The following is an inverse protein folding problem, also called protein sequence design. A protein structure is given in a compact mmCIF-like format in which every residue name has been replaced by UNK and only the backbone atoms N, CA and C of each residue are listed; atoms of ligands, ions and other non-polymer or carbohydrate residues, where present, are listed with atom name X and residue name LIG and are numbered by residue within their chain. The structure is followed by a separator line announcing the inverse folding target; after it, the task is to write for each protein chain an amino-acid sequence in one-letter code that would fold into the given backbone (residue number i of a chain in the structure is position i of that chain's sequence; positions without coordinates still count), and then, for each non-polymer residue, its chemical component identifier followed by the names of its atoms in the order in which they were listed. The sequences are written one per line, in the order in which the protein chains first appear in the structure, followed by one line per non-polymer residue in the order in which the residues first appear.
data_IF_956852343958
#
_entry.id   IF_956852343958
#
_cell.length_a   1.000
_cell.length_b   1.000
_cell.length_c   1.000
_cell.angle_alpha   90.00
_cell.angle_beta   90.00
_cell.angle_gamma   90.00
#
_symmetry.space_group_name_H-M   'P 1'
#
loop_
_entity.id
_entity.type
_entity.pdbx_description
1 polymer ?
#
# COMPACT_ATOMS: atom_id res chain seq x y z
N UNK A 1 7.88 43.78 -3.32
CA UNK A 1 8.70 42.68 -3.98
C UNK A 1 9.60 43.24 -5.16
N UNK A 2 10.06 43.89 -5.07
CA UNK A 2 10.98 44.61 -6.02
C UNK A 2 12.53 44.75 -5.68
N UNK A 3 12.95 45.04 -4.54
CA UNK A 3 14.17 44.85 -3.29
C UNK A 3 15.13 43.49 -4.51
N UNK A 4 14.83 43.00 -5.12
CA UNK A 4 15.86 42.07 -5.87
C UNK A 4 15.72 41.72 -7.14
N UNK A 5 15.62 43.06 -8.07
CA UNK A 5 15.78 43.56 -9.50
C UNK A 5 17.23 43.15 -10.07
N UNK A 6 18.27 43.69 -9.50
CA UNK A 6 19.20 43.79 -9.60
C UNK A 6 20.27 43.33 -8.86
N UNK A 7 20.78 41.99 -8.42
CA UNK A 7 21.47 40.39 -8.12
C UNK A 7 21.90 39.62 -8.57
N UNK A 8 22.94 39.45 -8.94
CA UNK A 8 23.63 38.29 -9.38
C UNK A 8 23.93 37.32 -8.41
N UNK A 9 22.41 36.80 -8.09
CA UNK A 9 22.57 36.06 -6.47
C UNK A 9 21.39 35.01 -7.27
N UNK A 10 22.41 33.89 -7.38
CA UNK A 10 21.30 32.33 -7.42
C UNK A 10 21.05 32.25 -6.15
N UNK A 11 19.73 31.03 -6.58
CA UNK A 11 19.18 30.74 -5.61
C UNK A 11 18.73 29.07 -5.51
N UNK A 12 18.80 28.58 -4.92
CA UNK A 12 18.55 27.20 -4.85
C UNK A 12 17.00 26.52 -5.16
N UNK A 13 16.87 25.99 -5.82
CA UNK A 13 15.09 25.40 -6.67
C UNK A 13 15.45 23.98 -6.44
N UNK A 14 13.58 23.83 -6.73
CA UNK A 14 13.53 22.46 -7.23
C UNK A 14 13.92 22.10 -9.08
N UNK A 15 14.52 20.79 -9.00
CA UNK A 15 14.52 20.90 -10.36
C UNK A 15 13.75 20.79 -11.48
N UNK A 16 13.91 21.25 -12.17
CA UNK A 16 13.05 21.64 -13.57
C UNK A 16 12.16 22.82 -13.19
N UNK A 17 12.48 23.29 -11.81
CA UNK A 17 11.30 24.04 -10.96
C UNK A 17 11.95 25.49 -10.72
N UNK A 18 12.52 26.62 -11.61
CA UNK A 18 13.10 27.67 -11.20
C UNK A 18 11.80 28.57 -10.06
N UNK A 19 10.63 28.09 -10.31
CA UNK A 19 9.38 28.86 -9.52
C UNK A 19 9.39 28.43 -7.93
N UNK A 20 10.08 27.52 -7.68
CA UNK A 20 9.91 27.04 -6.48
C UNK A 20 11.54 26.85 -5.59
N UNK A 21 11.48 27.83 -4.92
CA UNK A 21 12.84 28.21 -4.03
C UNK A 21 12.69 27.36 -3.16
N UNK A 22 13.97 26.38 -2.51
CA UNK A 22 13.93 26.19 -1.23
C UNK A 22 14.55 26.56 -0.13
N UNK A 23 13.89 26.55 0.96
CA UNK A 23 13.99 27.11 2.20
C UNK A 23 15.27 26.67 3.09
N UNK A 24 16.01 27.73 3.38
CA UNK A 24 17.09 27.04 4.34
C UNK A 24 16.67 26.84 5.68
N UNK A 25 16.69 25.18 6.07
CA UNK A 25 16.18 25.10 7.36
C UNK A 25 17.26 24.95 8.27
N UNK A 26 18.48 25.27 7.69
CA UNK A 26 19.41 25.85 9.20
C UNK A 26 19.68 27.21 9.51
N UNK A 27 18.54 28.24 8.57
CA UNK A 27 18.14 29.06 9.38
C UNK A 27 17.22 28.83 10.45
N UNK A 28 17.56 29.61 11.97
CA UNK A 28 16.28 29.37 12.81
C UNK A 28 15.25 29.66 12.87
N UNK A 29 14.90 31.24 12.31
CA UNK A 29 13.83 31.46 12.25
C UNK A 29 12.90 30.82 10.89
N UNK A 30 13.53 30.00 10.15
CA UNK A 30 12.73 29.21 9.23
C UNK A 30 12.11 28.22 9.93
N UNK A 31 12.68 27.42 10.70
CA UNK A 31 12.35 26.11 10.87
C UNK A 31 11.71 26.41 12.62
N UNK A 32 11.53 27.92 13.14
CA UNK A 32 10.46 27.99 13.92
C UNK A 32 9.46 28.84 13.31
N UNK A 33 9.29 29.21 12.41
CA UNK A 33 8.00 29.84 11.59
C UNK A 33 7.38 28.36 10.84
N UNK A 34 8.06 27.10 10.33
CA UNK A 34 7.51 26.19 10.05
C UNK A 34 6.60 25.46 11.02
N UNK A 35 7.40 25.27 12.12
CA UNK A 35 6.81 24.34 13.58
C UNK A 35 5.77 25.17 13.95
N UNK A 36 5.11 26.49 13.66
CA UNK A 36 4.10 27.35 14.09
C UNK A 36 2.95 27.58 13.00
N UNK A 37 3.83 27.51 11.88
CA UNK A 37 2.56 26.64 11.06
C UNK A 37 1.85 25.37 11.01
N UNK A 38 2.64 24.60 11.21
CA UNK A 38 2.38 22.98 11.86
C UNK A 38 1.87 23.19 13.02
N UNK A 39 1.84 23.72 14.06
CA UNK A 39 0.90 24.11 15.44
C UNK A 39 -0.44 24.64 14.98
N UNK A 40 -0.14 25.64 14.01
CA UNK A 40 -1.41 26.09 13.95
C UNK A 40 -2.56 25.34 13.13
N UNK A 41 -2.04 24.46 12.52
CA UNK A 41 -2.99 23.26 11.76
C UNK A 41 -3.34 22.11 12.49
N UNK A 42 -3.02 21.66 13.75
CA UNK A 42 -2.64 20.73 14.92
C UNK A 42 -3.73 21.63 15.73
N UNK A 43 -4.07 22.80 15.87
CA UNK A 43 -4.73 23.84 16.70
C UNK A 43 -6.35 23.22 15.89
N UNK A 44 -6.07 23.90 14.61
CA UNK A 44 -7.64 23.53 13.33
C UNK A 44 -8.02 22.17 13.63
N UNK A 45 -7.45 21.29 13.93
CA UNK A 45 -7.63 19.83 14.13
C UNK A 45 -7.63 18.67 13.24
N UNK A 46 -6.32 19.15 12.41
CA UNK A 46 -5.79 18.34 11.39
C UNK A 46 -5.02 17.47 12.34
N UNK A 47 -5.16 15.91 11.53
CA UNK A 47 -4.93 14.95 12.11
C UNK A 47 -3.72 14.23 11.87
N UNK A 48 -3.00 15.37 10.37
CA UNK A 48 -1.85 14.54 10.52
C UNK A 48 -1.01 15.37 9.23
N UNK A 49 0.09 15.49 8.72
CA UNK A 49 1.01 15.71 7.58
C UNK A 49 1.82 14.72 7.16
N UNK A 50 1.65 15.43 5.27
CA UNK A 50 2.17 14.67 4.19
C UNK A 50 3.12 15.34 3.63
N UNK A 51 4.73 15.33 3.87
CA UNK A 51 5.78 15.60 3.22
C UNK A 51 6.61 15.36 2.29
N UNK A 52 5.94 15.84 1.21
CA UNK A 52 6.76 15.76 -0.27
C UNK A 52 8.05 16.30 -0.27
N UNK A 53 8.76 15.91 -1.19
CA UNK A 53 10.32 16.54 -1.94
C UNK A 53 11.21 16.23 -0.60
N UNK A 54 11.15 15.46 0.06
CA UNK A 54 11.70 16.02 1.65
C UNK A 54 13.17 15.51 1.21
N UNK A 55 13.80 15.05 0.33
CA UNK A 55 15.08 15.29 -0.61
C UNK A 55 16.10 16.38 -0.59
N UNK A 56 15.03 17.28 -0.39
CA UNK A 56 15.53 18.77 -0.34
C UNK A 56 15.35 19.65 1.06
N UNK A 57 15.27 19.11 1.80
CA UNK A 57 15.11 19.68 3.70
C UNK A 57 16.67 20.03 3.82
N UNK A 58 17.94 19.42 2.87
CA UNK A 58 18.99 19.30 3.19
C UNK A 58 19.82 18.86 2.29
N UNK A 59 20.83 18.87 2.03
CA UNK A 59 22.21 18.44 1.18
C UNK A 59 23.48 18.39 1.40
N UNK A 60 23.87 17.74 1.02
CA UNK A 60 25.31 17.62 0.91
C UNK A 60 26.10 19.09 0.63
N UNK A 61 27.43 19.48 1.12
CA UNK A 61 27.99 20.47 1.45
C UNK A 61 28.54 20.91 0.18
N UNK A 62 28.57 19.78 -1.33
CA UNK A 62 28.76 20.23 -2.61
C UNK A 62 27.67 20.69 -3.58
N UNK A 63 26.34 20.27 -2.48
CA UNK A 63 25.09 20.42 -2.70
C UNK A 63 23.98 18.85 -4.14
N UNK A 64 24.72 18.42 -4.27
CA UNK A 64 24.67 17.29 -5.58
C UNK A 64 23.59 16.30 -4.92
N UNK A 65 23.69 16.12 -4.19
CA UNK A 65 22.87 14.96 -2.72
C UNK A 65 21.88 15.52 -1.68
N UNK A 66 21.15 14.32 -1.73
CA UNK A 66 20.10 14.87 -0.36
C UNK A 66 21.12 14.17 0.83
N UNK A 67 21.05 14.94 1.82
CA UNK A 67 21.50 14.78 3.31
C UNK A 67 20.86 13.74 3.99
N UNK A 68 20.58 12.66 3.90
CA UNK A 68 19.82 12.21 4.57
C UNK A 68 19.71 11.92 6.05
N UNK A 69 21.07 11.95 6.70
CA UNK A 69 20.94 12.08 8.16
C UNK A 69 20.82 13.55 8.57
N UNK A 70 21.08 14.89 7.90
CA UNK A 70 20.43 15.97 8.34
C UNK A 70 18.83 16.45 8.18
N UNK A 71 18.68 15.32 7.07
CA UNK A 71 16.78 15.11 6.35
C UNK A 71 16.22 14.64 7.54
N UNK A 72 16.77 13.05 8.31
CA UNK A 72 16.10 12.39 9.46
C UNK A 72 16.10 13.61 10.76
N UNK A 73 17.49 13.83 11.20
CA UNK A 73 17.06 14.81 12.45
C UNK A 73 15.93 16.47 12.40
N UNK A 74 16.43 16.70 10.86
CA UNK A 74 14.90 17.76 10.74
C UNK A 74 13.63 17.22 10.76
N UNK A 75 13.11 15.94 10.63
CA UNK A 75 12.07 15.46 10.55
C UNK A 75 12.11 15.02 11.59
N UNK A 76 12.67 14.57 12.58
CA UNK A 76 12.70 14.01 14.10
C UNK A 76 12.60 15.48 15.20
N UNK A 77 12.99 16.87 14.56
CA UNK A 77 12.41 17.61 15.01
C UNK A 77 11.53 18.32 14.79
N UNK A 78 11.09 18.34 13.93
CA UNK A 78 9.44 18.26 13.46
C UNK A 78 8.30 17.18 14.33
N UNK A 79 8.76 15.93 14.31
CA UNK A 79 7.92 15.06 15.03
C UNK A 79 7.72 15.64 16.56
N UNK A 80 9.56 16.13 17.19
CA UNK A 80 9.47 16.21 18.85
C UNK A 80 8.34 17.48 19.11
N UNK A 81 9.05 18.43 17.65
CA UNK A 81 7.67 20.05 17.98
C UNK A 81 5.94 19.32 18.48
N UNK A 82 5.83 18.53 17.81
CA UNK A 82 4.41 18.36 17.28
C UNK A 82 3.83 17.85 18.47
N UNK A 83 4.79 16.30 18.77
CA UNK A 83 4.16 15.76 20.10
C UNK A 83 4.47 16.69 21.23
N UNK A 84 5.36 17.79 21.69
CA UNK A 84 5.03 18.76 22.86
C UNK A 84 4.44 19.42 22.44
N UNK A 85 3.96 20.11 21.68
CA UNK A 85 2.89 20.57 21.27
C UNK A 85 0.99 20.24 21.56
N UNK A 86 1.13 19.55 20.99
CA UNK A 86 -0.11 18.56 21.58
C UNK A 86 -0.07 18.45 22.74
N UNK A 87 0.33 18.00 23.64
CA UNK A 87 0.69 17.54 25.09
C UNK A 87 0.55 18.66 25.78
N UNK A 88 1.08 20.34 25.22
CA UNK A 88 0.42 21.12 25.60
C UNK A 88 -0.78 21.83 25.78
N UNK A 89 -1.52 20.85 25.15
CA UNK A 89 -3.11 21.24 24.39
C UNK A 89 -4.35 20.43 25.02
N UNK A 90 -5.01 20.79 25.75
CA UNK A 90 -6.71 20.59 26.52
C UNK A 90 -7.04 19.72 25.21
N UNK A 91 -7.16 20.36 24.19
CA UNK A 91 -7.66 19.60 22.88
C UNK A 91 -7.38 18.86 21.78
N UNK A 92 -5.91 18.46 22.05
CA UNK A 92 -5.12 17.91 21.25
C UNK A 92 -4.29 16.62 22.18
N UNK A 93 -4.34 17.06 23.23
CA UNK A 93 -3.89 15.90 23.81
C UNK A 93 -3.96 14.39 23.43
N UNK A 94 -5.33 13.75 23.32
CA UNK A 94 -5.84 12.95 22.67
C UNK A 94 -5.18 12.02 21.19
N UNK A 95 -5.14 13.03 20.77
CA UNK A 95 -4.52 13.37 19.34
C UNK A 95 -3.38 12.41 18.66
N UNK A 96 -3.50 11.65 17.73
CA UNK A 96 -2.27 10.85 17.10
C UNK A 96 -2.06 11.46 15.96
N UNK A 97 -0.96 12.54 16.40
CA UNK A 97 -0.80 13.12 14.56
C UNK A 97 0.00 12.71 13.56
N UNK A 98 -0.92 12.42 12.77
CA UNK A 98 0.01 11.28 11.37
C UNK A 98 1.31 11.75 10.73
N UNK A 99 2.35 11.43 10.84
CA UNK A 99 3.82 12.41 9.48
C UNK A 99 3.76 11.06 8.84
N UNK A 100 3.54 11.19 7.88
CA UNK A 100 3.79 10.45 6.77
C UNK A 100 4.65 11.29 5.19
N UNK A 101 5.41 10.64 4.38
CA UNK A 101 6.47 11.44 3.69
C UNK A 101 6.52 10.53 1.96
N UNK A 102 6.21 11.26 0.96
CA UNK A 102 6.82 10.30 -0.41
C UNK A 102 7.69 10.73 -0.91
N UNK A 103 8.94 10.86 -0.70
CA UNK A 103 10.02 10.57 -1.28
C UNK A 103 10.14 9.94 -2.23
N UNK A 104 11.05 10.64 -3.35
CA UNK A 104 11.73 10.04 -5.11
C UNK A 104 12.57 8.86 -4.19
N UNK A 105 11.74 7.64 -5.20
CA UNK A 105 12.41 6.07 -4.56
C UNK A 105 13.38 6.16 -3.79
N UNK A 106 13.58 5.92 -3.33
CA UNK A 106 14.53 5.58 -2.16
C UNK A 106 14.72 4.13 -1.33
N UNK A 107 16.40 3.77 -1.54
CA UNK A 107 16.75 2.90 -1.13
C UNK A 107 16.21 2.07 0.55
N UNK A 108 16.29 0.51 0.65
CA UNK A 108 15.77 0.20 1.40
C UNK A 108 15.93 1.14 3.14
N UNK A 109 17.65 1.19 3.05
CA UNK A 109 18.23 1.41 4.23
C UNK A 109 17.72 3.10 4.63
N UNK A 110 17.38 3.87 3.93
CA UNK A 110 16.91 4.87 3.77
C UNK A 110 15.63 5.62 4.32
N UNK A 111 14.31 4.36 3.93
CA UNK A 111 12.90 3.79 4.23
C UNK A 111 13.04 3.43 5.80
N UNK A 112 13.93 2.74 6.13
CA UNK A 112 14.36 2.42 7.53
C UNK A 112 14.36 3.28 8.63
N UNK A 113 15.68 4.21 7.97
CA UNK A 113 15.94 5.78 8.48
C UNK A 113 14.98 6.67 8.85
N UNK A 114 14.36 6.72 7.80
CA UNK A 114 13.20 8.06 8.11
C UNK A 114 12.20 7.32 8.97
N UNK A 115 11.35 6.06 8.69
CA UNK A 115 10.57 5.62 9.55
C UNK A 115 10.82 5.48 11.27
N UNK A 116 12.22 4.69 11.55
CA UNK A 116 12.40 4.64 12.97
C UNK A 116 13.43 6.04 13.60
N UNK A 117 14.49 6.45 12.68
CA UNK A 117 14.85 7.57 13.48
C UNK A 117 14.01 9.07 13.58
N UNK A 118 13.41 9.28 12.19
CA UNK A 118 13.06 10.60 11.76
C UNK A 118 11.71 10.38 12.13
N UNK A 119 11.12 9.41 12.80
CA UNK A 119 9.54 9.26 13.49
C UNK A 119 8.61 9.38 12.63
N UNK A 120 8.76 9.09 11.43
CA UNK A 120 7.36 9.11 9.92
C UNK A 120 6.79 7.46 11.04
N UNK A 121 5.46 7.62 10.75
CA UNK A 121 4.56 6.80 11.02
C UNK A 121 4.66 5.80 9.28
N UNK A 122 4.43 6.95 8.44
CA UNK A 122 4.61 5.61 7.02
C UNK A 122 5.97 6.59 6.38
N UNK A 123 6.12 5.74 5.01
CA UNK A 123 6.61 6.07 3.59
C UNK A 123 5.47 5.21 3.16
N UNK A 124 5.68 6.24 2.00
CA UNK A 124 4.51 5.81 0.49
C UNK A 124 5.44 4.86 -0.23
N UNK A 125 5.42 3.84 -0.47
CA UNK A 125 6.03 2.99 -1.55
C UNK A 125 5.62 3.27 -2.99
N UNK A 126 6.46 3.82 -3.52
CA UNK A 126 6.00 4.75 -5.06
C UNK A 126 6.41 3.48 -6.12
N UNK A 127 6.88 2.64 -5.44
CA UNK A 127 7.64 1.66 -6.68
C UNK A 127 6.32 1.60 -7.52
N UNK A 128 5.08 1.25 -7.09
CA UNK A 128 4.12 0.68 -7.82
C UNK A 128 3.94 1.61 -8.77
N UNK A 129 3.85 2.36 -8.81
CA UNK A 129 2.97 4.26 -9.43
C UNK A 129 3.68 3.80 -11.09
N UNK A 130 4.58 2.95 -11.37
CA UNK A 130 5.33 3.06 -12.29
C UNK A 130 5.45 1.69 -13.65
N UNK A 131 4.23 0.97 -12.79
CA UNK A 131 4.08 -0.19 -12.99
C UNK A 131 2.98 0.22 -14.68
N UNK A 132 3.30 0.03 -16.06
CA UNK A 132 2.86 0.50 -16.87
C UNK A 132 3.64 -0.48 -18.30
N UNK A 133 2.59 -0.66 -19.31
CA UNK A 133 3.28 -1.34 -20.41
C UNK A 133 3.87 -0.83 -21.33
N UNK A 134 4.98 -1.03 -21.07
CA UNK A 134 6.07 -0.82 -21.67
C UNK A 134 7.76 -0.19 -21.16
N UNK A 135 6.98 -0.10 -20.07
CA UNK A 135 8.21 1.07 -18.89
C UNK A 135 9.55 0.21 -19.29
N UNK A 136 10.31 0.78 -18.91
CA UNK A 136 12.00 0.22 -18.49
C UNK A 136 12.59 -0.25 -17.44
N UNK A 137 11.28 -0.46 -16.41
CA UNK A 137 11.48 -0.55 -14.89
C UNK A 137 11.77 -2.01 -14.55
N UNK A 138 10.74 -2.76 -15.80
CA UNK A 138 10.54 -4.51 -15.19
C UNK A 138 11.93 -5.15 -16.03
N UNK A 139 12.91 -4.87 -15.37
CA UNK A 139 14.11 -5.43 -16.58
C UNK A 139 14.11 -7.18 -16.14
N UNK A 140 14.21 -7.79 -17.33
CA UNK A 140 14.07 -9.33 -17.44
C UNK A 140 13.80 -10.13 -17.33
N UNK A 141 12.03 -9.89 -16.38
CA UNK A 141 10.94 -10.68 -16.36
C UNK A 141 9.94 -10.35 -16.75
N UNK A 142 9.43 -10.60 -18.04
CA UNK A 142 7.96 -10.78 -18.90
C UNK A 142 7.50 -9.45 -19.16
N UNK A 143 6.99 -9.37 -20.54
CA UNK A 143 6.24 -8.18 -21.12
C UNK A 143 4.87 -7.84 -20.78
N UNK A 144 3.99 -8.32 -19.11
CA UNK A 144 2.88 -8.17 -19.23
C UNK A 144 2.81 -7.78 -17.54
N UNK A 145 1.96 -7.09 -17.17
CA UNK A 145 1.66 -6.45 -16.27
C UNK A 145 1.43 -7.49 -15.10
N UNK A 146 1.33 -8.30 -15.37
CA UNK A 146 1.20 -9.96 -14.41
C UNK A 146 2.77 -10.09 -13.66
N UNK A 147 3.84 -9.71 -14.53
CA UNK A 147 4.70 -10.45 -14.48
C UNK A 147 5.89 -8.97 -13.31
N UNK A 148 5.59 -7.78 -13.95
CA UNK A 148 6.17 -6.75 -13.33
C UNK A 148 5.54 -6.49 -11.93
N UNK A 149 3.75 -6.59 -11.83
CA UNK A 149 3.44 -6.51 -10.55
C UNK A 149 3.60 -7.04 -9.43
N UNK A 150 4.10 -9.24 -9.79
CA UNK A 150 3.97 -10.00 -8.73
C UNK A 150 5.84 -10.12 -8.38
N UNK A 151 6.30 -9.13 -9.37
CA UNK A 151 8.03 -9.07 -9.32
C UNK A 151 8.20 -7.80 -8.22
N UNK A 152 7.70 -6.98 -8.79
CA UNK A 152 7.96 -5.48 -7.75
C UNK A 152 7.54 -5.83 -6.14
N UNK A 153 6.34 -6.52 -5.75
CA UNK A 153 5.32 -6.83 -4.73
C UNK A 153 6.04 -7.96 -4.05
N UNK A 154 6.50 -9.11 -4.14
CA UNK A 154 7.65 -10.20 -4.09
C UNK A 154 8.32 -9.48 -3.45
N UNK A 155 9.60 -8.43 -4.20
CA UNK A 155 10.24 -7.82 -3.29
C UNK A 155 9.90 -6.65 -2.02
N UNK A 156 8.96 -5.91 -2.47
CA UNK A 156 8.70 -4.94 -1.30
C UNK A 156 8.02 -5.95 -0.20
N UNK A 157 7.27 -7.22 -0.50
CA UNK A 157 6.42 -7.91 0.73
C UNK A 157 7.94 -8.50 1.78
N UNK A 158 9.00 -8.88 0.99
CA UNK A 158 10.40 -9.62 1.54
C UNK A 158 10.90 -8.19 2.54
N UNK A 159 11.12 -7.18 2.17
CA UNK A 159 11.65 -5.89 2.69
C UNK A 159 10.81 -5.62 3.64
N UNK A 160 9.29 -5.40 3.28
CA UNK A 160 8.98 -5.06 4.63
C UNK A 160 8.43 -5.97 6.16
N UNK A 161 8.17 -6.99 5.72
CA UNK A 161 8.45 -8.54 6.51
C UNK A 161 9.88 -8.51 6.71
N UNK A 162 10.83 -8.26 6.93
CA UNK A 162 12.67 -7.86 7.16
C UNK A 162 12.88 -7.13 7.94
N UNK A 163 12.27 -6.08 7.53
CA UNK A 163 12.82 -4.35 8.22
C UNK A 163 11.76 -3.65 9.25
N UNK A 164 10.56 -4.59 9.13
CA UNK A 164 9.64 -3.99 9.96
C UNK A 164 8.91 -2.60 9.79
N UNK A 165 9.72 -1.82 8.57
CA UNK A 165 8.83 -1.09 8.18
C UNK A 165 7.28 -0.70 7.65
N UNK A 166 6.81 -0.03 7.80
CA UNK A 166 5.10 0.19 7.96
C UNK A 166 4.97 0.00 6.10
N UNK A 167 4.16 -0.66 6.28
CA UNK A 167 4.21 -1.04 4.21
C UNK A 167 2.66 0.17 4.34
N UNK A 168 2.94 1.34 3.20
CA UNK A 168 1.53 2.06 2.58
C UNK A 168 1.89 1.75 1.05
N UNK A 169 0.79 1.71 0.32
CA UNK A 169 0.75 1.46 -0.87
C UNK A 169 -0.18 2.12 -1.93
N UNK A 170 0.76 2.84 -2.72
CA UNK A 170 0.25 3.80 -4.17
C UNK A 170 0.27 2.96 -5.21
N UNK A 171 -0.52 2.83 -6.25
CA UNK A 171 0.03 2.60 -7.29
C UNK A 171 -1.17 3.80 -8.42
N UNK A 172 -1.66 5.20 -7.84
CA UNK A 172 -2.17 6.12 -8.53
C UNK A 172 -1.65 7.41 -7.47
N UNK A 173 -1.52 8.22 -8.13
CA UNK A 173 -1.21 9.63 -7.74
C UNK A 173 -0.98 10.79 -8.11
N UNK A 174 -1.02 11.70 -7.73
CA UNK A 174 -1.47 13.30 -8.83
C UNK A 174 0.05 13.65 -9.92
N UNK A 175 0.92 12.77 -9.77
CA UNK A 175 2.78 12.79 -10.80
C UNK A 175 2.78 12.36 -11.83
N UNK A 176 1.83 10.59 -11.94
CA UNK A 176 2.20 9.90 -12.71
C UNK A 176 0.77 9.83 -13.50
N UNK A 177 0.87 9.42 -14.80
CA UNK A 177 -0.69 8.85 -15.50
C UNK A 177 -1.40 7.70 -14.73
N UNK A 178 -2.70 8.14 -14.42
CA UNK A 178 -3.46 7.28 -14.36
C UNK A 178 -3.54 5.71 -14.50
N UNK A 179 -3.46 5.00 -13.53
CA UNK A 179 -3.25 3.27 -13.42
C UNK A 179 -3.96 2.51 -15.21
N UNK A 180 -5.50 2.68 -15.21
CA UNK A 180 -6.13 2.28 -16.52
C UNK A 180 -5.38 3.18 -17.91
N UNK A 181 -4.57 4.18 -17.99
CA UNK A 181 -3.79 4.60 -19.29
C UNK A 181 -2.59 3.73 -19.30
N UNK A 182 -1.78 3.95 -18.04
CA UNK A 182 -0.58 3.18 -17.91
C UNK A 182 -0.89 1.76 -18.24
N UNK A 183 -1.64 1.08 -18.17
CA UNK A 183 -1.88 -0.92 -18.50
C UNK A 183 -2.42 -0.55 -19.58
N UNK A 184 -3.27 0.46 -20.27
CA UNK A 184 -4.11 0.83 -21.87
C UNK A 184 -5.02 -0.28 -21.10
N UNK A 185 -5.74 -0.91 -20.19
CA UNK A 185 -6.94 -1.66 -19.99
C UNK A 185 -7.40 -1.62 -18.52
N UNK A 186 -8.97 -0.91 -18.34
CA UNK A 186 -9.39 -1.02 -17.67
C UNK A 186 -9.48 -2.09 -16.44
N UNK A 187 -10.22 -2.90 -17.08
CA UNK A 187 -9.72 -4.34 -16.02
C UNK A 187 -8.90 -4.40 -15.48
N UNK A 188 -7.66 -4.63 -16.08
CA UNK A 188 -6.07 -4.53 -15.79
C UNK A 188 -6.24 -3.36 -14.09
N UNK A 189 -6.84 -2.49 -14.38
CA UNK A 189 -6.79 -1.35 -13.30
C UNK A 189 -7.59 -1.86 -12.18
N UNK A 190 -8.80 -2.62 -12.70
CA UNK A 190 -9.40 -3.25 -11.42
C UNK A 190 -8.99 -4.62 -11.07
N UNK A 191 -8.13 -5.03 -11.74
CA UNK A 191 -7.06 -6.27 -10.63
C UNK A 191 -6.29 -5.75 -9.88
N UNK A 192 -5.52 -4.69 -10.66
CA UNK A 192 -4.19 -3.92 -9.78
C UNK A 192 -4.99 -2.91 -8.34
N UNK A 193 -6.18 -2.87 -8.65
CA UNK A 193 -7.38 -2.13 -7.11
C UNK A 193 -7.78 -3.30 -6.55
N UNK A 194 -7.49 -4.76 -6.84
CA UNK A 194 -8.21 -5.71 -5.72
C UNK A 194 -7.08 -6.18 -5.21
N UNK A 195 -5.80 -5.91 -5.88
CA UNK A 195 -4.45 -6.33 -5.19
C UNK A 195 -4.20 -5.06 -4.19
N UNK A 196 -4.14 -4.35 -4.41
CA UNK A 196 -4.10 -2.99 -3.51
C UNK A 196 -4.48 -2.87 -2.49
N UNK A 197 -5.96 -3.68 -2.55
CA UNK A 197 -6.81 -3.58 -1.08
C UNK A 197 -6.66 -4.62 -0.41
N UNK A 198 -5.74 -5.61 -1.20
CA UNK A 198 -5.41 -7.00 -0.24
C UNK A 198 -3.86 -6.51 0.16
N UNK A 199 -3.23 -5.88 0.17
CA UNK A 199 -1.92 -6.09 0.54
C UNK A 199 -1.99 -5.96 2.01
N UNK A 200 -0.73 -5.84 3.02
CA UNK A 200 -0.92 -5.75 4.28
C UNK A 200 -0.84 -4.26 4.34
N UNK A 201 -0.73 -3.59 5.60
CA UNK A 201 -1.11 -2.20 6.05
C UNK A 201 -1.98 -1.30 5.74
N UNK A 202 -1.35 -0.09 5.36
CA UNK A 202 -2.41 0.52 4.80
C UNK A 202 -1.87 0.97 2.91
N UNK A 203 -3.57 1.28 2.30
CA UNK A 203 -3.68 1.77 0.79
C UNK A 203 -4.16 3.04 1.03
N UNK A 204 -2.80 3.67 -0.30
CA UNK A 204 -3.40 5.01 -0.50
C UNK A 204 -3.88 5.30 -1.45
N UNK A 205 -5.51 4.95 -2.16
CA UNK A 205 -6.28 5.29 -3.39
C UNK A 205 -5.79 7.03 -3.89
N UNK A 206 -5.74 6.85 -5.14
CA UNK A 206 -5.83 8.51 -6.29
C UNK A 206 -7.33 8.37 -6.12
N UNK A 207 -8.25 9.63 -6.06
CA UNK A 207 -9.41 9.59 -7.00
C UNK A 207 -10.04 9.17 -8.56
N UNK A 208 -10.78 8.66 -8.54
CA UNK A 208 -11.29 8.48 -9.77
C UNK A 208 -10.51 6.92 -10.41
N UNK A 209 -9.31 6.38 -9.33
CA UNK A 209 -9.26 4.71 -9.89
C UNK A 209 -9.84 4.11 -9.14
N UNK A 210 -10.84 4.41 -8.54
CA UNK A 210 -11.98 3.31 -8.19
C UNK A 210 -13.39 3.38 -9.09
N UNK A 211 -13.11 3.76 -9.96
CA UNK A 211 -14.31 3.90 -11.11
C UNK A 211 -12.91 3.44 -12.30
N UNK A 212 -11.41 3.39 -12.06
CA UNK A 212 -11.22 3.22 -13.39
C UNK A 212 -11.19 4.15 -14.40
N UNK A 213 -11.12 5.49 -13.89
CA UNK A 213 -10.79 6.85 -14.89
C UNK A 213 -9.21 7.12 -15.48
N UNK A 214 -9.41 7.39 -16.71
CA UNK A 214 -8.29 7.60 -17.58
C UNK A 214 -7.79 9.10 -17.61
N UNK A 215 -6.54 9.40 -17.89
CA UNK A 215 -6.34 10.36 -18.52
C UNK A 215 -6.78 11.31 -18.69
N UNK A 216 -7.10 12.36 -18.84
CA UNK A 216 -7.74 13.52 -19.57
C UNK A 216 -6.96 13.59 -21.02
N UNK A 217 -7.79 13.38 -22.16
CA UNK A 217 -7.00 14.03 -23.33
C UNK A 217 -6.87 15.39 -23.64
N UNK A 218 -6.10 16.43 -23.66
CA UNK A 218 -5.99 17.64 -23.88
C UNK A 218 -6.02 17.75 -25.64
N UNK A 219 -7.47 18.28 -25.96
CA UNK A 219 -6.89 18.47 -27.43
C UNK A 219 -5.87 19.62 -28.20
N UNK A 220 -4.88 19.18 -28.29
CA UNK A 220 -4.00 20.20 -29.08
C UNK A 220 -2.70 20.00 -28.65
N UNK A 221 -2.38 19.56 -27.24
CA UNK A 221 -1.08 19.46 -26.93
C UNK A 221 -1.29 18.12 -25.56
N UNK A 222 -0.04 17.16 -26.65
CA UNK A 222 0.04 16.00 -26.25
C UNK A 222 1.49 15.72 -25.07
N UNK A 223 1.75 16.93 -24.89
CA UNK A 223 2.83 17.16 -23.78
C UNK A 223 2.56 17.65 -22.89
N UNK A 224 1.14 17.62 -22.32
CA UNK A 224 -0.12 18.93 -21.36
C UNK A 224 0.72 18.12 -20.06
N UNK A 225 1.17 19.13 -19.55
CA UNK A 225 1.56 18.98 -17.83
C UNK A 225 0.22 19.15 -17.31
N UNK A 226 0.17 17.35 -16.43
CA UNK A 226 -0.73 16.89 -15.60
C UNK A 226 -2.53 16.00 -16.17
N UNK A 227 -2.16 15.70 -16.92
CA UNK A 227 -3.44 15.01 -17.74
C UNK A 227 -4.11 13.61 -16.54
N UNK A 228 -3.04 13.36 -15.90
CA UNK A 228 -4.13 12.77 -14.43
C UNK A 228 -4.89 13.63 -13.54
N UNK A 229 -4.81 14.68 -13.71
CA UNK A 229 -5.59 15.35 -12.60
C UNK A 229 -7.15 16.29 -13.18
N UNK A 230 -7.34 15.44 -14.26
CA UNK A 230 -8.76 15.50 -14.81
C UNK A 230 -9.91 15.50 -13.73
N UNK A 231 -10.88 16.38 -14.00
CA UNK A 231 -12.10 16.39 -12.98
C UNK A 231 -12.60 14.97 -12.32
N UNK A 232 -12.98 14.61 -11.13
CA UNK A 232 -13.38 13.52 -10.88
C UNK A 232 -15.15 13.48 -11.81
N UNK A 233 -15.27 12.05 -12.38
CA UNK A 233 -16.01 11.86 -13.24
C UNK A 233 -17.48 10.93 -12.65
N UNK A 234 -18.45 12.12 -12.45
CA UNK A 234 -19.49 12.24 -11.53
C UNK A 234 -20.65 11.47 -12.41
N UNK A 235 -21.06 11.54 -13.58
CA UNK A 235 -22.36 11.84 -14.21
C UNK A 235 -22.32 11.04 -15.44
N UNK A 236 -21.10 10.75 -16.06
CA UNK A 236 -20.86 9.81 -17.43
C UNK A 236 -21.18 8.32 -17.25
N UNK A 237 -21.61 7.81 -18.39
CA UNK A 237 -21.63 6.61 -18.49
C UNK A 237 -20.67 5.39 -17.46
N UNK A 238 -19.48 5.82 -17.55
CA UNK A 238 -18.25 5.10 -16.66
C UNK A 238 -18.57 5.97 -15.07
N UNK A 239 -18.99 6.77 -14.89
CA UNK A 239 -18.55 7.44 -13.70
C UNK A 239 -19.66 6.79 -12.44
N UNK A 240 -18.96 7.96 -11.53
CA UNK A 240 -19.54 7.04 -10.29
C UNK A 240 -20.88 6.55 -10.22
N UNK A 241 -21.76 7.73 -10.62
CA UNK A 241 -23.20 7.03 -10.63
C UNK A 241 -23.61 6.03 -11.08
N UNK A 242 -23.47 6.12 -12.66
CA UNK A 242 -23.57 5.04 -13.68
C UNK A 242 -22.84 3.35 -12.59
N UNK A 243 -21.61 3.55 -12.43
CA UNK A 243 -21.23 2.26 -11.44
C UNK A 243 -21.97 2.21 -10.22
N UNK A 244 -22.62 2.63 -9.76
CA UNK A 244 -23.17 2.77 -7.78
C UNK A 244 -24.39 2.67 -8.45
N UNK A 245 -25.28 2.34 -9.40
CA UNK A 245 -26.68 1.62 -9.57
C UNK A 245 -26.19 0.43 -10.73
N UNK A 246 -25.09 0.35 -11.08
CA UNK A 246 -24.70 -1.06 -11.56
C UNK A 246 -24.43 -2.32 -10.64
N UNK A 247 -25.31 -3.49 -10.54
CA UNK A 247 -24.64 -4.40 -10.01
C UNK A 247 -23.95 -4.87 -10.27
N UNK A 248 -22.68 -4.82 -11.14
CA UNK A 248 -21.37 -4.92 -11.58
C UNK A 248 -20.52 -4.11 -12.01
N UNK A 249 -19.73 -3.49 -11.53
CA UNK A 249 -19.02 -2.53 -11.59
C UNK A 249 -17.76 -2.09 -10.88
N UNK A 250 -16.63 -1.72 -11.79
CA UNK A 250 -15.58 -1.51 -10.87
C UNK A 250 -15.45 -0.96 -9.51
N UNK A 251 -16.30 0.09 -9.53
CA UNK A 251 -16.88 0.88 -8.09
C UNK A 251 -17.19 -0.42 -7.18
N UNK A 252 -18.31 -1.24 -7.65
CA UNK A 252 -19.03 -2.19 -7.04
C UNK A 252 -17.68 -2.90 -6.39
N UNK A 253 -17.14 -3.48 -6.70
CA UNK A 253 -15.70 -4.33 -6.88
C UNK A 253 -14.54 -3.71 -5.55
N UNK A 254 -14.50 -2.37 -5.88
CA UNK A 254 -13.40 -1.57 -5.01
C UNK A 254 -14.82 -1.41 -3.20
N UNK A 255 -15.58 -0.80 -3.21
CA UNK A 255 -16.98 -0.68 -2.43
C UNK A 255 -16.73 -1.90 -1.58
N UNK A 256 -16.68 -3.17 -2.30
CA UNK A 256 -16.37 -4.49 -1.26
C UNK A 256 -15.26 -5.00 -0.52
N UNK A 257 -14.40 -4.54 -1.06
CA UNK A 257 -12.64 -4.89 -1.14
C UNK A 257 -12.78 -4.01 0.43
N UNK A 258 -12.93 -2.92 -0.06
CA UNK A 258 -12.80 -1.71 0.95
C UNK A 258 -13.37 -1.98 2.40
N UNK A 259 -14.58 -2.44 2.32
CA UNK A 259 -15.61 -2.72 2.94
C UNK A 259 -15.27 -4.02 3.80
N UNK A 260 -14.34 -4.81 3.21
CA UNK A 260 -14.24 -6.26 4.11
C UNK A 260 -12.78 -5.70 4.64
N UNK A 261 -11.46 -4.94 4.37
CA UNK A 261 -10.43 -4.67 4.74
C UNK A 261 -10.49 -4.24 6.46
N UNK A 262 -11.87 -3.36 7.17
CA UNK A 262 -11.12 -3.06 8.26
C UNK A 262 -11.80 -4.04 9.21
N UNK A 263 -12.56 -5.16 8.92
CA UNK A 263 -13.24 -6.42 9.81
C UNK A 263 -12.60 -7.47 9.24
N UNK A 264 -11.27 -7.84 8.76
CA UNK A 264 -10.53 -8.63 8.52
C UNK A 264 -8.71 -8.21 9.05
N UNK A 265 -8.44 -9.15 10.10
CA UNK A 265 -7.47 -8.95 10.64
C UNK A 265 -6.42 -9.84 9.79
N UNK A 266 -6.70 -10.63 8.85
CA UNK A 266 -5.81 -11.73 8.13
C UNK A 266 -5.66 -10.29 6.87
N UNK A 267 -6.53 -9.45 6.27
CA UNK A 267 -6.33 -8.46 5.29
C UNK A 267 -5.51 -7.41 6.07
N UNK A 268 -6.21 -6.73 6.99
CA UNK A 268 -4.90 -5.59 7.78
C UNK A 268 -3.64 -5.97 7.93
N UNK A 269 -3.56 -7.21 8.87
CA UNK A 269 -2.28 -7.29 9.46
C UNK A 269 -1.82 -8.52 9.41
N UNK A 270 -2.19 -9.58 8.54
CA UNK A 270 -1.99 -11.27 8.21
C UNK A 270 -0.96 -11.29 7.41
N UNK A 271 -0.47 -12.25 7.45
CA UNK A 271 0.37 -12.87 6.72
C UNK A 271 0.27 -12.86 5.14
N UNK A 272 0.96 -12.68 4.17
CA UNK A 272 0.49 -12.12 2.66
C UNK A 272 1.66 -13.84 1.86
N UNK A 273 1.23 -14.33 1.07
CA UNK A 273 1.83 -15.41 0.66
C UNK A 273 1.59 -14.71 -0.62
N UNK A 274 2.18 -14.92 -1.94
CA UNK A 274 2.38 -14.81 -3.27
C UNK A 274 3.06 -15.84 -4.14
N UNK A 275 1.82 -16.38 -5.12
CA UNK A 275 2.44 -17.49 -6.11
C UNK A 275 3.06 -17.05 -7.52
N UNK A 276 4.30 -17.76 -7.78
CA UNK A 276 4.73 -17.33 -8.93
C UNK A 276 3.73 -16.86 -10.00
N UNK A 277 4.08 -16.14 -11.11
CA UNK A 277 3.16 -16.33 -12.18
C UNK A 277 3.27 -17.21 -13.14
N UNK A 278 2.18 -17.75 -13.83
CA UNK A 278 1.81 -18.63 -14.86
C UNK A 278 0.90 -18.34 -15.52
N UNK A 279 1.37 -17.97 -16.39
CA UNK A 279 0.28 -17.77 -17.95
C UNK A 279 -0.13 -16.04 -17.82
N UNK A 280 0.38 -15.40 -17.13
CA UNK A 280 0.11 -14.15 -16.90
C UNK A 280 -1.19 -13.89 -15.63
N UNK A 281 -1.05 -14.73 -14.68
CA UNK A 281 -1.74 -15.21 -13.72
C UNK A 281 -1.06 -15.35 -12.18
N UNK A 282 -1.44 -15.00 -11.57
CA UNK A 282 -1.02 -15.46 -10.00
C UNK A 282 -1.84 -15.10 -8.99
N UNK A 283 -1.58 -15.65 -7.80
CA UNK A 283 -2.89 -15.58 -6.13
C UNK A 283 -1.34 -14.82 -5.16
N UNK A 284 -2.69 -13.77 -4.52
CA UNK A 284 -2.00 -13.72 -3.53
C UNK A 284 -2.93 -14.25 -2.36
N UNK A 285 -2.62 -14.54 -1.12
CA UNK A 285 -3.24 -15.00 -0.31
C UNK A 285 -2.95 -14.48 1.02
N UNK A 286 -3.73 -14.37 2.03
CA UNK A 286 -3.55 -12.99 2.81
C UNK A 286 -4.39 -14.58 4.34
N UNK A 287 -3.85 -14.40 5.08
CA UNK A 287 -4.09 -15.71 6.32
C UNK A 287 -3.76 -15.04 8.00
N UNK A 288 -3.99 -14.98 8.92
CA UNK A 288 -3.44 -14.84 10.42
C UNK A 288 -2.29 -16.25 10.61
N UNK A 289 -1.30 -16.00 11.19
CA UNK A 289 -0.63 -16.90 12.41
C UNK A 289 -0.64 -16.25 13.68
N UNK A 290 -1.23 -17.61 13.71
CA UNK A 290 -0.97 -17.22 15.77
C UNK A 290 -0.11 -18.68 16.25
N UNK A 291 0.89 -18.21 17.06
CA UNK A 291 1.97 -19.14 17.62
C UNK A 291 2.30 -20.25 16.30
N UNK A 292 2.56 -19.35 15.49
CA UNK A 292 2.95 -20.31 13.58
C UNK A 292 2.06 -21.32 13.59
N UNK A 293 0.86 -21.28 13.85
CA UNK A 293 -0.41 -21.89 13.42
C UNK A 293 -1.44 -20.69 12.61
N UNK A 294 -1.84 -21.32 11.65
CA UNK A 294 -2.73 -20.59 10.54
C UNK A 294 -3.95 -20.77 11.47
N UNK A 295 -4.87 -19.50 11.75
CA UNK A 295 -6.58 -19.51 12.11
C UNK A 295 -7.26 -18.59 11.58
N UNK A 296 -7.95 -18.41 11.56
CA UNK A 296 -9.19 -18.28 11.21
C UNK A 296 -9.98 -17.97 9.26
N UNK A 297 -10.33 -16.74 8.57
CA UNK A 297 -10.73 -16.67 7.51
C UNK A 297 -9.02 -16.88 6.86
N UNK A 298 -9.00 -17.32 5.47
CA UNK A 298 -8.07 -17.46 4.70
C UNK A 298 -8.79 -16.35 3.39
N UNK A 299 -7.92 -16.01 3.02
CA UNK A 299 -8.45 -14.82 1.65
C UNK A 299 -7.81 -15.23 0.25
N UNK A 300 -8.05 -15.55 -0.74
CA UNK A 300 -7.26 -15.97 -1.79
C UNK A 300 -7.68 -15.07 -2.73
N UNK A 301 -6.97 -14.29 -2.67
CA UNK A 301 -7.12 -13.48 -4.74
C UNK A 301 -6.55 -14.18 -5.60
N UNK A 302 -7.20 -14.64 -6.50
CA UNK A 302 -6.37 -15.21 -8.17
C UNK A 302 -6.84 -14.23 -9.08
N UNK A 303 -5.75 -13.55 -9.84
CA UNK A 303 -5.75 -12.43 -10.92
C UNK A 303 -5.52 -13.21 -12.10
N UNK A 304 -5.83 -13.00 -13.15
CA UNK A 304 -5.29 -13.28 -14.86
C UNK A 304 -5.64 -12.24 -15.32
N UNK A 305 -3.94 -11.53 -16.00
CA UNK A 305 -4.20 -10.59 -16.98
C UNK A 305 -4.16 -10.84 -18.12
N UNK A 306 -4.20 -12.24 -18.38
CA UNK A 306 -3.89 -13.05 -20.01
C UNK A 306 -5.91 -12.72 -20.61
N UNK A 307 -5.95 -12.68 -21.98
CA UNK A 307 -6.43 -12.83 -23.02
C UNK A 307 -7.00 -14.35 -23.12
N UNK A 308 -6.72 -15.13 -22.23
CA UNK A 308 -7.08 -16.77 -22.48
C UNK A 308 -7.87 -17.37 -20.90
N UNK A 309 -8.47 -18.07 -21.06
CA UNK A 309 -9.37 -18.64 -20.08
C UNK A 309 -7.83 -20.12 -19.48
N UNK A 310 -8.01 -19.76 -18.32
CA UNK A 310 -6.60 -20.41 -17.58
C UNK A 310 -6.88 -21.57 -16.31
N UNK A 311 -6.48 -22.48 -15.95
CA UNK A 311 -6.43 -23.79 -14.84
C UNK A 311 -5.60 -23.52 -13.62
N UNK A 312 -5.13 -22.09 -13.07
CA UNK A 312 -4.68 -21.41 -11.54
C UNK A 312 -4.70 -22.86 -10.66
N UNK A 313 -3.45 -23.44 -10.70
CA UNK A 313 -3.07 -24.19 -9.49
C UNK A 313 -3.46 -23.58 -7.97
N UNK A 314 -3.98 -23.65 -6.84
CA UNK A 314 -4.33 -23.43 -5.92
C UNK A 314 -3.47 -24.05 -4.72
N UNK A 315 -2.48 -24.85 -5.33
CA UNK A 315 -1.37 -26.18 -4.28
C UNK A 315 -0.51 -25.93 -3.68
N UNK A 316 -0.40 -24.07 -4.23
CA UNK A 316 0.65 -23.58 -3.76
C UNK A 316 0.45 -22.32 -2.38
N UNK A 317 -0.75 -22.53 -2.45
CA UNK A 317 -1.07 -21.83 -0.93
C UNK A 317 -0.61 -22.80 0.30
N UNK A 318 0.15 -22.05 1.34
CA UNK A 318 0.40 -22.53 2.33
C UNK A 318 -0.20 -23.83 3.15
N UNK A 319 0.67 -25.16 3.27
CA UNK A 319 -0.07 -25.88 3.67
C UNK A 319 -0.42 -25.59 5.26
N UNK A 320 -1.57 -25.66 5.47
CA UNK A 320 -2.19 -25.22 6.84
C UNK A 320 -2.33 -26.28 7.43
N UNK A 321 -1.81 -27.10 8.55
CA UNK A 321 -1.72 -28.21 9.33
C UNK A 321 -2.92 -28.82 9.13
N UNK A 322 -2.88 -30.00 8.35
CA UNK A 322 -4.23 -31.01 8.70
C UNK A 322 -5.19 -30.88 8.00
N UNK A 323 -5.61 -29.24 6.97
CA UNK A 323 -6.94 -28.91 6.54
C UNK A 323 -6.95 -28.87 5.32
N UNK A 324 -7.16 -30.13 4.55
CA UNK A 324 -7.30 -29.40 2.96
C UNK A 324 -8.97 -29.01 2.54
N UNK A 325 -8.91 -28.17 2.73
CA UNK A 325 -10.44 -26.98 2.42
C UNK A 325 -11.23 -27.61 0.97
N UNK A 326 -12.39 -28.62 1.10
CA UNK A 326 -12.58 -28.75 -0.16
C UNK A 326 -13.59 -27.94 -0.48
N UNK A 327 -14.04 -26.74 0.25
CA UNK A 327 -14.95 -25.96 -0.03
C UNK A 327 -14.41 -24.22 0.16
N UNK A 328 -15.08 -23.67 -0.69
CA UNK A 328 -14.73 -22.20 -0.42
C UNK A 328 -15.85 -21.08 -0.79
N UNK A 329 -15.88 -20.16 -0.49
CA UNK A 329 -17.03 -18.78 -0.71
C UNK A 329 -15.92 -17.63 -1.53
N UNK A 330 -17.22 -17.52 -2.65
CA UNK A 330 -16.72 -16.07 -3.48
C UNK A 330 -17.27 -15.15 -2.88
N UNK A 331 -16.06 -14.11 -2.54
CA UNK A 331 -16.27 -13.05 -1.63
C UNK A 331 -16.61 -11.51 -2.54
N UNK A 332 -15.72 -11.57 -3.21
CA UNK A 332 -15.74 -10.12 -4.85
C UNK A 332 -14.85 -11.17 -5.94
N UNK A 333 -15.48 -10.43 -7.04
CA UNK A 333 -15.38 -10.61 -8.32
C UNK A 333 -14.83 -9.39 -9.17
N UNK A 334 -14.44 -9.38 -10.10
CA UNK A 334 -14.03 -8.32 -11.16
C UNK A 334 -15.08 -7.95 -11.81
N UNK A 335 -15.39 -6.79 -12.09
CA UNK A 335 -16.48 -6.52 -13.05
C UNK A 335 -17.62 -7.20 -14.27
N UNK A 336 -16.08 -7.40 -14.86
CA UNK A 336 -16.24 -8.39 -16.12
C UNK A 336 -16.83 -10.04 -16.16
N UNK A 337 -16.73 -10.54 -14.53
CA UNK A 337 -16.60 -11.84 -13.98
C UNK A 337 -18.10 -12.51 -14.15
N UNK A 338 -18.17 -13.64 -15.51
CA UNK A 338 -19.61 -14.40 -15.81
C UNK A 338 -19.51 -15.56 -14.75
N UNK A 339 -18.28 -16.62 -14.80
CA UNK A 339 -18.58 -17.73 -14.06
C UNK A 339 -18.64 -17.90 -12.83
N UNK A 340 -18.48 -16.93 -12.10
CA UNK A 340 -18.77 -16.78 -10.55
C UNK A 340 -19.42 -15.79 -10.05
N UNK A 341 -20.48 -16.00 -8.80
CA UNK A 341 -21.00 -15.05 -8.44
C UNK A 341 -20.66 -15.14 -7.27
N UNK A 342 -21.12 -13.78 -6.54
CA UNK A 342 -20.58 -13.48 -5.12
C UNK A 342 -21.37 -14.29 -3.76
N UNK A 343 -20.89 -14.80 -2.53
CA UNK A 343 -21.64 -15.65 -1.68
C UNK A 343 -22.00 -17.37 -2.73
N UNK A 344 -21.32 -17.61 -3.25
CA UNK A 344 -21.37 -18.67 -4.39
C UNK A 344 -20.17 -19.10 -3.51
N UNK A 345 -20.82 -20.87 -3.42
CA UNK A 345 -19.88 -21.60 -2.38
C UNK A 345 -19.45 -22.43 -3.89
N UNK A 346 -18.02 -22.94 -4.04
CA UNK A 346 -17.43 -23.61 -4.78
C UNK A 346 -16.04 -24.83 -4.42
N UNK A 347 -16.10 -25.31 -5.46
CA UNK A 347 -15.47 -26.77 -5.14
C UNK A 347 -13.61 -26.54 -5.00
N UNK A 348 -13.06 -26.46 -4.50
CA UNK A 348 -11.67 -26.54 -4.50
C UNK A 348 -10.52 -27.46 -4.17
N UNK A 349 -11.03 -28.50 -4.36
CA UNK A 349 -10.84 -30.09 -3.68
C UNK A 349 -9.84 -30.53 -4.50
N UNK A 350 -9.96 -29.62 -5.85
CA UNK A 350 -8.87 -30.33 -6.94
C UNK A 350 -7.91 -29.44 -7.28
N UNK A 351 -7.83 -28.82 -6.20
CA UNK A 351 -6.44 -27.75 -5.75
C UNK A 351 -6.89 -26.75 -7.12
N UNK A 352 -7.54 -26.80 -8.38
CA UNK A 352 -7.39 -25.95 -9.08
C UNK A 352 -8.74 -25.31 -9.44
N UNK A 353 -8.23 -23.69 -9.53
CA UNK A 353 -9.13 -22.84 -10.06
C UNK A 353 -9.55 -22.35 -11.30
N UNK A 354 -10.04 -22.11 -12.39
CA UNK A 354 -10.36 -21.45 -13.77
C UNK A 354 -10.86 -20.25 -13.56
N UNK A 355 -10.60 -19.42 -14.02
CA UNK A 355 -10.08 -18.17 -14.44
C UNK A 355 -10.68 -17.72 -16.08
N UNK A 356 -11.58 -17.12 -16.19
CA UNK A 356 -12.08 -16.69 -17.25
C UNK A 356 -10.68 -15.69 -17.64
N UNK A 357 -10.91 -15.17 -19.06
CA UNK A 357 -9.81 -13.91 -19.73
C UNK A 357 -10.00 -12.22 -18.73
N UNK A 358 -8.43 -12.18 -18.31
CA UNK A 358 -9.21 -10.43 -17.73
C UNK A 358 -9.94 -10.73 -16.20
N UNK A 359 -9.78 -11.90 -15.46
CA UNK A 359 -10.39 -11.87 -14.50
C UNK A 359 -10.27 -11.79 -13.04
N UNK A 360 -10.53 -11.57 -11.93
CA UNK A 360 -10.44 -11.14 -10.64
C UNK A 360 -11.19 -12.34 -9.87
N UNK A 361 -10.85 -13.03 -8.71
CA UNK A 361 -11.84 -13.63 -7.75
C UNK A 361 -10.91 -13.34 -6.68
N UNK A 362 -12.11 -13.19 -5.22
CA UNK A 362 -11.93 -13.52 -4.20
C UNK A 362 -12.64 -14.42 -3.41
N UNK A 363 -11.68 -15.67 -2.90
CA UNK A 363 -12.55 -16.34 -2.15
C UNK A 363 -11.96 -16.63 -0.98
N UNK A 364 -12.82 -16.93 0.23
CA UNK A 364 -12.68 -17.56 1.26
C UNK A 364 -12.94 -18.91 1.74
N UNK A 365 -11.98 -19.26 2.41
CA UNK A 365 -12.44 -20.48 3.94
C UNK A 365 -11.98 -20.73 4.69
N UNK A 366 -12.13 -21.18 6.12
CA UNK A 366 -12.20 -21.33 6.96
C UNK A 366 -11.43 -22.44 7.59
N UNK A 367 -10.25 -22.05 8.21
CA UNK A 367 -9.59 -23.12 9.05
C UNK A 367 -10.04 -23.20 10.53
N UNK A 368 -10.53 -24.38 10.56
CA UNK A 368 -11.22 -24.80 11.94
C UNK A 368 -10.24 -24.85 13.10
N UNK A 369 -10.09 -24.07 14.13
CA UNK A 369 -9.29 -24.17 15.35
C UNK A 369 -9.41 -25.58 15.86
N UNK A 370 -8.67 -26.58 15.48
CA UNK A 370 -8.17 -27.31 16.71
C UNK A 370 -7.68 -27.11 17.90
N UNK A 371 -9.07 -27.29 18.95
CA UNK A 371 -8.34 -26.79 20.02
C UNK A 371 -7.63 -27.73 20.66
N UNK A 372 -7.15 -29.00 20.42
CA UNK A 372 -6.27 -30.06 21.13
C UNK A 372 -4.89 -30.22 20.26
N UNK A 373 -4.71 -29.18 18.98
CA UNK A 373 -3.46 -28.84 18.33
C UNK A 373 -2.70 -27.64 19.39
N UNK A 374 -3.59 -26.82 19.88
CA UNK A 374 -3.45 -25.46 20.62
C UNK A 374 -2.79 -26.11 21.94
N UNK A 375 -3.15 -26.88 22.53
CA UNK A 375 -2.66 -27.52 23.95
C UNK A 375 -1.50 -28.33 23.52
N UNK A 376 -0.95 -29.17 22.74
CA UNK A 376 -0.09 -29.94 22.35
C UNK A 376 1.22 -28.91 21.96
N UNK A 377 0.70 -27.61 21.57
CA UNK A 377 1.87 -26.82 21.16
C UNK A 377 2.05 -26.34 22.20
N UNK A 378 1.40 -25.73 22.79
CA UNK A 378 1.48 -25.02 24.65
C UNK A 378 2.53 -25.67 25.29
N UNK A 379 2.40 -26.98 25.32
CA UNK A 379 2.94 -27.81 26.27
C UNK A 379 4.32 -28.30 25.70
N UNK A 380 4.68 -28.25 24.13
CA UNK A 380 5.88 -28.74 23.73
C UNK A 380 6.76 -26.96 23.87
N UNK A 381 6.80 -25.80 24.13
CA UNK A 381 7.13 -24.84 24.05
C UNK A 381 7.74 -24.72 25.43
N UNK A 382 6.96 -25.61 26.80
CA UNK A 382 7.31 -25.48 27.85
C UNK A 382 8.48 -27.08 28.03
N UNK A 383 8.82 -27.18 27.44
CA UNK A 383 10.10 -28.49 27.19
C UNK A 383 11.26 -27.90 26.17
N UNK A 384 11.32 -27.12 25.84
CA UNK A 384 12.33 -26.39 24.95
C UNK A 384 13.14 -25.08 25.19
N UNK A 385 12.72 -24.89 26.69
CA UNK A 385 13.43 -23.80 27.51
C UNK A 385 14.76 -24.33 28.40
N UNK A 386 15.62 -24.76 27.55
CA UNK A 386 17.14 -25.07 27.97
C UNK A 386 18.30 -24.96 26.23
N UNK A 387 19.14 -24.02 26.47
CA UNK A 387 20.32 -23.79 25.61
C UNK A 387 19.52 -23.73 24.01
N UNK A 388 18.66 -22.41 23.44
CA UNK A 388 19.34 -21.43 21.90
C UNK A 388 19.48 -20.02 22.86
N UNK A 389 20.07 -19.57 22.00
CA UNK A 389 20.37 -17.75 22.46
C UNK A 389 20.02 -17.30 20.68
N UNK A 390 18.65 -17.67 20.72
CA UNK A 390 18.27 -16.67 19.70
C UNK A 390 17.24 -15.39 19.51
N UNK A 391 18.11 -14.04 19.60
CA UNK A 391 17.37 -12.76 19.53
C UNK A 391 16.36 -12.90 18.69
N UNK A 392 15.04 -13.13 19.05
CA UNK A 392 13.85 -12.69 18.65
C UNK A 392 13.33 -11.33 18.89
N UNK A 393 13.67 -10.43 18.08
CA UNK A 393 12.43 -9.26 18.31
C UNK A 393 11.31 -9.00 18.05
N UNK A 394 10.50 -9.15 19.54
CA UNK A 394 9.27 -9.32 19.56
C UNK A 394 8.89 -7.79 19.42
N UNK A 395 7.95 -7.43 18.36
CA UNK A 395 7.20 -6.59 17.81
C UNK A 395 5.68 -6.09 19.59
N UNK A 396 6.07 -4.85 19.74
CA UNK A 396 5.49 -4.53 20.80
C UNK A 396 4.51 -3.27 20.31
N UNK A 397 3.57 -4.09 19.20
CA UNK A 397 2.74 -2.49 19.18
C UNK A 397 2.08 -2.23 20.33
N UNK A 398 2.24 -0.96 21.26
CA UNK A 398 1.65 -0.63 22.56
C UNK A 398 0.02 -0.89 22.22
N UNK A 399 -0.87 -1.88 21.75
CA UNK A 399 -2.13 -1.97 22.22
C UNK A 399 -2.56 -2.58 23.82
N UNK A 400 -2.95 -2.00 24.90
CA UNK A 400 -3.09 -2.13 25.69
C UNK A 400 -3.72 -3.84 25.71
N UNK A 401 -3.23 -4.41 26.19
CA UNK A 401 -3.27 -6.13 27.01
C UNK A 401 -4.91 -6.17 26.73
N UNK A 402 -5.38 -7.18 25.55
CA UNK A 402 -6.21 -8.37 25.55
C UNK A 402 -6.00 -9.45 25.20
N UNK A 403 -5.93 -10.52 25.45
CA UNK A 403 -5.59 -11.91 25.28
C UNK A 403 -7.06 -11.92 24.03
N UNK A 404 -6.89 -11.40 23.18
CA UNK A 404 -8.02 -11.94 22.40
C UNK A 404 -8.14 -13.29 21.68
N UNK A 405 -8.86 -14.11 22.11
CA UNK A 405 -9.47 -15.33 21.03
C UNK A 405 -9.57 -15.12 19.14
N UNK A 406 -9.05 -16.09 18.65
CA UNK A 406 -9.71 -16.14 17.17
C UNK A 406 -10.54 -15.14 17.37
N UNK A 407 -10.64 -14.54 16.15
CA UNK A 407 -12.03 -14.01 16.03
C UNK A 407 -12.67 -15.07 15.17
N UNK A 408 -14.23 -15.28 15.35
CA UNK A 408 -15.06 -15.95 14.97
C UNK A 408 -15.33 -15.94 13.28
#
# INVERSE_FOLDING_TARGET
MDRYKNSSVFYYHIKDRPDLPILNWRSENVSIAIKDALSFWVDKGVDGFHFGFIEYLARTPDGKNADWTEISRILRSIRDHINFYKNGSINTKEKDIFLMASPEPLKEDRKRLLQTDAGLDAIVTTELDNIALSNKICYASENSVAGCTNEIISDLLVFHSSTGVYPVWEFGNPYTDRISSRVHNKIHSELLMMIQLLLPGTSMIYYGDEIGSTNVVQVGDENAQQRQRGEMVWDNENGFHSQFHERTSQLKTFQKLAKLRPVSNAIISGETYISKVFQNAFSLTRFELKDAVTCGKVYVLVVNFGHQTINHSISDIPPFQSVNPSYAQIIAVSSNTESYQERQDIDISSGIIKLGPQEGILFSFKIPIDRNLFERYSQNILYQKEDITIKHYKFQLKSKHHTKKCSD
#
